data_IF_229315585165
#
_entry.id   IF_229315585165
#
_cell.length_a   1.000
_cell.length_b   1.000
_cell.length_c   1.000
_cell.angle_alpha   90.00
_cell.angle_beta   90.00
_cell.angle_gamma   90.00
#
_symmetry.space_group_name_H-M   'P 1'
#
loop_
_entity.id
_entity.type
_entity.pdbx_description
1 polymer ?
#
# COMPACT_ATOMS: atom_id res chain seq x y z
N UNK A 1 -42.92 27.80 -48.75
CA UNK A 1 -43.06 28.16 -47.43
C UNK A 1 -42.49 26.85 -46.41
N UNK A 2 -41.36 27.32 -46.39
CA UNK A 2 -40.66 28.46 -44.95
C UNK A 2 -41.02 27.22 -43.66
N UNK A 3 -39.89 26.54 -42.69
CA UNK A 3 -39.51 27.25 -42.32
C UNK A 3 -38.44 27.26 -42.15
N UNK A 4 -37.67 28.21 -41.73
CA UNK A 4 -35.96 28.83 -41.89
C UNK A 4 -35.31 28.48 -40.42
N UNK A 5 -34.26 28.27 -40.59
CA UNK A 5 -33.17 28.60 -39.69
C UNK A 5 -33.59 29.79 -38.91
N UNK A 6 -33.27 29.82 -36.92
CA UNK A 6 -32.25 30.21 -36.22
C UNK A 6 -31.49 29.46 -35.43
N UNK A 7 -30.07 29.53 -35.66
CA UNK A 7 -28.70 28.82 -35.46
C UNK A 7 -28.43 29.75 -34.02
N UNK A 8 -27.93 29.12 -33.09
CA UNK A 8 -27.27 29.28 -32.14
C UNK A 8 -25.56 28.45 -32.71
N UNK A 9 -24.73 29.88 -32.63
CA UNK A 9 -23.45 28.87 -33.01
C UNK A 9 -22.73 28.63 -31.73
N UNK A 10 -21.36 27.42 -32.33
CA UNK A 10 -20.76 27.04 -31.50
C UNK A 10 -19.88 27.30 -30.82
N UNK A 11 -19.38 26.90 -29.86
CA UNK A 11 -18.72 27.56 -28.65
C UNK A 11 -17.84 26.14 -28.36
N UNK A 12 -17.26 25.43 -29.13
CA UNK A 12 -17.18 23.71 -28.78
C UNK A 12 -15.50 24.04 -28.46
N UNK A 13 -15.24 24.18 -26.79
CA UNK A 13 -13.91 23.89 -26.28
C UNK A 13 -14.39 22.58 -25.67
N UNK A 14 -14.43 21.34 -26.32
CA UNK A 14 -14.15 20.30 -26.22
C UNK A 14 -12.92 19.83 -25.88
N UNK A 15 -12.05 19.74 -24.64
CA UNK A 15 -10.90 19.14 -24.49
C UNK A 15 -11.06 17.12 -24.90
N UNK A 16 -11.33 16.96 -25.35
CA UNK A 16 -10.73 15.63 -25.88
C UNK A 16 -9.93 14.66 -26.23
N UNK A 17 -8.96 13.91 -25.31
CA UNK A 17 -8.20 13.10 -25.33
C UNK A 17 -8.28 12.57 -27.11
N UNK A 18 -7.66 12.75 -28.32
CA UNK A 18 -7.73 12.06 -29.40
C UNK A 18 -6.69 11.48 -29.41
N UNK A 19 -7.25 9.70 -28.92
CA UNK A 19 -6.49 8.26 -29.17
C UNK A 19 -6.93 7.85 -30.52
N UNK A 20 -5.76 8.36 -31.13
CA UNK A 20 -5.15 7.76 -32.43
C UNK A 20 -4.63 6.67 -33.20
N UNK A 21 -5.18 5.87 -32.78
CA UNK A 21 -5.01 4.36 -33.02
C UNK A 21 -4.31 4.13 -34.77
N UNK A 22 -3.01 4.59 -34.47
CA UNK A 22 -2.39 4.43 -36.45
C UNK A 22 -2.58 2.67 -36.07
N UNK A 23 -3.59 2.44 -37.03
CA UNK A 23 -3.52 1.24 -37.51
C UNK A 23 -2.91 1.24 -38.56
N UNK A 24 -1.82 0.52 -39.12
CA UNK A 24 -0.77 0.14 -40.26
C UNK A 24 -1.85 -1.01 -40.91
N UNK A 25 -2.27 -0.50 -41.87
CA UNK A 25 -2.92 -1.53 -42.71
C UNK A 25 -1.96 -2.45 -43.58
N UNK A 26 -2.10 -3.61 -43.19
CA UNK A 26 -2.23 -4.51 -44.90
C UNK A 26 -3.17 -5.86 -44.30
N UNK A 27 -4.64 -5.90 -44.57
CA UNK A 27 -5.07 -7.39 -44.91
C UNK A 27 -6.13 -7.98 -43.47
N UNK A 28 -6.92 -8.01 -43.12
CA UNK A 28 -8.34 -9.40 -42.88
C UNK A 28 -8.63 -9.99 -41.41
N UNK A 29 -9.32 -9.27 -41.37
CA UNK A 29 -10.10 -10.13 -40.67
C UNK A 29 -10.48 -10.16 -39.07
N UNK A 30 -12.31 -9.89 -39.07
CA UNK A 30 -12.62 -9.83 -37.66
C UNK A 30 -12.61 -9.25 -36.24
N UNK A 31 -13.09 -8.77 -35.54
CA UNK A 31 -13.29 -7.84 -34.43
C UNK A 31 -13.57 -7.02 -33.88
N UNK A 32 -14.90 -6.94 -33.18
CA UNK A 32 -15.75 -5.84 -33.05
C UNK A 32 -15.26 -4.59 -32.00
N UNK A 33 -15.54 -3.74 -32.61
CA UNK A 33 -15.54 -2.47 -31.47
C UNK A 33 -15.75 -2.42 -30.07
N UNK A 34 -14.92 -1.97 -29.44
CA UNK A 34 -15.09 -1.19 -28.21
C UNK A 34 -14.18 0.21 -27.86
N UNK A 35 -15.10 0.89 -28.56
CA UNK A 35 -14.86 2.64 -28.48
C UNK A 35 -15.85 2.82 -27.17
N UNK A 36 -15.26 2.48 -26.47
CA UNK A 36 -15.73 3.09 -24.89
C UNK A 36 -15.60 4.57 -24.67
N UNK A 37 -16.08 5.91 -24.79
CA UNK A 37 -15.69 7.09 -24.33
C UNK A 37 -15.07 6.92 -22.94
N UNK A 38 -14.06 7.20 -22.37
CA UNK A 38 -13.67 7.46 -20.88
C UNK A 38 -14.40 8.71 -21.02
N UNK A 39 -15.49 8.63 -20.50
CA UNK A 39 -16.01 10.18 -19.59
C UNK A 39 -15.67 10.08 -17.88
N UNK A 40 -14.36 10.96 -17.79
CA UNK A 40 -14.26 11.14 -16.80
C UNK A 40 -15.22 12.55 -15.79
N UNK A 41 -16.06 11.59 -14.97
CA UNK A 41 -17.25 12.80 -13.97
C UNK A 41 -16.14 13.20 -12.77
N UNK A 42 -15.59 14.05 -13.07
CA UNK A 42 -15.55 15.18 -11.33
C UNK A 42 -16.62 15.85 -11.06
N UNK A 43 -17.11 14.96 -10.39
CA UNK A 43 -18.44 15.51 -9.32
C UNK A 43 -18.12 16.56 -7.96
N UNK A 44 -17.74 17.64 -8.44
CA UNK A 44 -17.75 17.93 -7.54
C UNK A 44 -19.20 18.64 -6.61
N UNK A 45 -19.00 18.24 -5.21
CA UNK A 45 -19.85 18.60 -4.22
C UNK A 45 -19.56 20.02 -3.57
N UNK A 46 -20.13 20.95 -3.92
CA UNK A 46 -20.44 22.68 -3.33
C UNK A 46 -21.52 22.44 -2.17
N UNK A 47 -21.40 22.51 -0.96
CA UNK A 47 -22.35 22.42 0.20
C UNK A 47 -22.18 24.17 0.21
N UNK A 48 -23.03 24.79 -0.11
CA UNK A 48 -23.84 26.35 0.33
C UNK A 48 -24.46 26.27 1.37
N UNK A 49 -23.74 26.24 2.62
CA UNK A 49 -24.94 26.74 3.83
C UNK A 49 -25.27 27.69 4.05
N UNK A 50 -27.20 28.00 3.29
CA UNK A 50 -27.38 29.42 3.16
C UNK A 50 -28.41 29.63 4.44
N UNK A 51 -28.12 29.25 5.57
CA UNK A 51 -28.99 29.44 6.78
C UNK A 51 -28.68 30.96 7.27
N UNK A 52 -29.32 31.81 7.07
CA UNK A 52 -29.67 32.79 8.08
C UNK A 52 -29.88 34.70 7.19
N UNK A 53 -30.77 34.46 6.51
CA UNK A 53 -31.49 35.85 6.13
C UNK A 53 -32.72 36.07 6.46
N UNK A 54 -33.30 36.57 7.59
CA UNK A 54 -34.49 37.21 8.02
C UNK A 54 -35.27 37.86 6.80
N UNK A 55 -37.26 38.04 6.56
CA UNK A 55 -37.18 38.46 5.76
C UNK A 55 -37.63 39.89 6.29
N UNK A 56 -37.04 41.12 5.49
CA UNK A 56 -37.87 42.85 5.87
C UNK A 56 -36.93 43.25 4.80
N UNK A 57 -36.96 43.73 3.55
CA UNK A 57 -36.27 45.19 2.71
C UNK A 57 -36.24 43.83 1.03
N UNK A 58 -37.34 43.28 0.64
CA UNK A 58 -37.38 42.12 -0.46
C UNK A 58 -37.44 42.17 -1.59
N UNK A 59 -36.83 43.48 -2.48
CA UNK A 59 -37.01 43.35 -3.83
C UNK A 59 -35.70 44.10 -4.41
N UNK A 60 -35.12 45.20 -3.44
CA UNK A 60 -33.70 45.95 -3.84
C UNK A 60 -32.78 44.79 -3.77
N UNK A 61 -32.51 44.19 -2.66
CA UNK A 61 -31.95 43.28 -1.49
C UNK A 61 -31.19 42.37 -2.39
N UNK A 62 -32.70 41.65 -2.54
CA UNK A 62 -32.20 40.44 -3.46
C UNK A 62 -32.03 40.62 -5.03
N UNK A 63 -32.49 41.35 -5.52
CA UNK A 63 -31.55 41.55 -6.66
C UNK A 63 -29.91 42.35 -6.91
N UNK A 64 -29.37 43.02 -5.88
CA UNK A 64 -28.14 43.34 -5.46
C UNK A 64 -27.30 42.05 -5.10
N UNK A 65 -28.06 41.03 -4.30
CA UNK A 65 -27.73 39.98 -3.73
C UNK A 65 -27.09 38.79 -5.00
N UNK A 66 -28.17 38.57 -6.09
CA UNK A 66 -28.60 38.06 -7.32
C UNK A 66 -27.18 38.57 -8.63
N UNK A 67 -27.17 39.39 -8.10
CA UNK A 67 -25.82 40.42 -8.96
C UNK A 67 -24.48 40.24 -8.21
N UNK A 68 -24.31 40.01 -7.36
CA UNK A 68 -23.20 39.96 -6.82
C UNK A 68 -22.98 38.28 -6.89
N UNK A 69 -23.59 37.34 -7.00
CA UNK A 69 -23.67 35.82 -6.82
C UNK A 69 -23.31 36.29 -7.91
N UNK A 70 -23.93 35.97 -9.81
CA UNK A 70 -23.76 36.21 -10.83
C UNK A 70 -22.24 36.81 -10.82
N UNK A 71 -22.49 37.79 -10.19
CA UNK A 71 -20.72 38.74 -10.89
C UNK A 71 -19.73 37.50 -10.26
N UNK A 72 -19.97 37.00 -9.14
CA UNK A 72 -18.97 35.88 -8.30
C UNK A 72 -18.90 35.08 -8.91
N UNK A 73 -19.75 33.95 -9.51
CA UNK A 73 -20.11 33.23 -10.81
C UNK A 73 -19.05 33.40 -11.97
N UNK A 74 -19.28 35.18 -12.47
CA UNK A 74 -18.99 35.52 -13.69
C UNK A 74 -17.57 35.71 -13.76
N UNK A 75 -16.55 35.91 -12.52
CA UNK A 75 -15.30 35.67 -12.22
C UNK A 75 -14.61 34.42 -11.19
N UNK A 76 -15.22 33.56 -11.24
CA UNK A 76 -14.90 32.08 -11.22
C UNK A 76 -14.98 31.42 -12.78
N UNK A 77 -14.63 32.48 -13.72
CA UNK A 77 -13.62 31.33 -14.39
C UNK A 77 -12.25 31.34 -14.25
N UNK A 78 -12.51 30.29 -13.49
CA UNK A 78 -10.65 29.36 -13.20
C UNK A 78 -10.68 29.61 -14.51
N UNK A 79 -9.41 30.07 -15.11
CA UNK A 79 -8.84 30.03 -16.47
C UNK A 79 -8.11 28.93 -16.43
N UNK A 80 -8.90 27.73 -16.84
CA UNK A 80 -8.29 26.49 -16.92
C UNK A 80 -7.36 26.47 -18.13
N UNK A 81 -6.07 26.44 -17.96
CA UNK A 81 -4.99 25.96 -19.02
C UNK A 81 -5.10 24.90 -19.41
N UNK A 82 -5.67 24.58 -20.45
CA UNK A 82 -5.87 23.36 -21.57
C UNK A 82 -4.15 23.15 -21.72
N UNK A 83 -3.79 22.11 -21.35
CA UNK A 83 -2.39 22.02 -22.11
C UNK A 83 -2.52 20.26 -22.77
N UNK A 84 -2.15 20.72 -24.10
CA UNK A 84 -2.15 19.60 -24.88
C UNK A 84 -1.38 18.64 -24.69
N UNK A 85 -1.24 17.63 -24.11
CA UNK A 85 -0.96 16.09 -24.05
C UNK A 85 -1.03 15.13 -25.15
N UNK A 86 0.26 14.27 -25.73
CA UNK A 86 0.09 13.36 -26.25
C UNK A 86 0.36 12.33 -25.52
N UNK A 87 -0.20 10.84 -25.72
CA UNK A 87 -0.18 9.56 -24.91
C UNK A 87 0.09 9.09 -26.47
N UNK A 88 1.19 7.73 -26.03
CA UNK A 88 1.47 7.06 -27.01
C UNK A 88 1.39 5.81 -25.94
N UNK A 89 -0.05 4.72 -26.70
CA UNK A 89 0.01 3.45 -26.18
C UNK A 89 1.02 2.33 -26.78
N UNK A 90 1.80 1.53 -26.70
CA UNK A 90 2.77 -0.03 -27.18
C UNK A 90 1.83 -0.96 -26.57
N UNK A 91 0.67 -1.36 -27.13
CA UNK A 91 0.07 -2.58 -26.72
C UNK A 91 0.52 -3.95 -27.08
N UNK A 92 1.55 -3.93 -28.22
CA UNK A 92 2.91 -4.39 -28.40
C UNK A 92 3.60 -5.44 -27.51
N UNK A 93 3.84 -4.75 -26.63
CA UNK A 93 4.85 -5.05 -25.43
C UNK A 93 4.48 -5.14 -24.14
N UNK A 94 4.50 -6.00 -23.35
CA UNK A 94 4.51 -6.07 -22.07
C UNK A 94 5.73 -5.60 -21.30
N UNK A 95 5.69 -4.81 -20.28
CA UNK A 95 6.30 -4.00 -19.61
C UNK A 95 6.55 -5.14 -18.08
N UNK A 96 4.91 -5.27 -17.53
CA UNK A 96 5.11 -6.42 -16.33
C UNK A 96 3.51 -7.05 -16.19
N UNK A 97 3.72 -7.66 -15.11
CA UNK A 97 2.24 -8.56 -14.16
C UNK A 97 2.08 -8.11 -13.49
N UNK A 98 0.81 -7.53 -12.76
CA UNK A 98 0.12 -7.21 -12.21
C UNK A 98 -0.63 -8.58 -11.06
N UNK A 99 -0.22 -9.02 -9.53
CA UNK A 99 -0.98 -10.08 -9.32
C UNK A 99 -3.11 -9.31 -9.34
N UNK A 100 -3.87 -9.86 -9.24
CA UNK A 100 -4.84 -9.85 -9.49
C UNK A 100 -5.42 -9.62 -7.70
N UNK A 101 -4.82 -9.25 -6.79
CA UNK A 101 -4.80 -8.67 -5.50
C UNK A 101 -4.00 -7.73 -5.50
N UNK A 102 -3.45 -7.25 -6.65
CA UNK A 102 -2.65 -6.17 -6.29
C UNK A 102 -2.64 -4.89 -5.91
N UNK A 103 -3.99 -4.49 -5.31
CA UNK A 103 -4.27 -3.14 -4.42
C UNK A 103 -4.16 -3.85 -2.86
N UNK A 104 -3.49 -3.37 -1.85
CA UNK A 104 -3.06 -3.88 -0.74
C UNK A 104 -3.75 -2.81 -0.06
N UNK A 105 -3.79 -3.40 1.04
CA UNK A 105 -3.93 -2.54 2.44
C UNK A 105 -3.22 -3.13 3.44
N UNK A 106 -2.74 -2.28 4.58
CA UNK A 106 -1.99 -2.83 6.28
C UNK A 106 -3.52 -2.20 7.27
N UNK A 107 -3.21 -3.35 8.22
CA UNK A 107 -4.11 -3.36 9.56
C UNK A 107 -2.82 -3.05 10.74
N UNK A 108 -2.70 -2.20 11.39
CA UNK A 108 -1.60 -2.09 12.59
C UNK A 108 -2.31 -2.43 13.60
N UNK A 109 -1.24 -2.61 14.80
CA UNK A 109 -1.67 -2.78 16.13
C UNK A 109 -1.85 -1.65 17.20
N UNK A 110 -1.79 -0.65 16.63
CA UNK A 110 -1.35 0.90 17.61
C UNK A 110 -2.64 1.10 18.18
N UNK A 111 -2.67 1.17 19.81
CA UNK A 111 -3.47 1.35 20.17
C UNK A 111 -4.43 3.08 20.29
N UNK A 112 -5.69 3.25 20.69
CA UNK A 112 -6.16 4.72 20.58
C UNK A 112 -5.13 5.38 20.98
N UNK A 113 -4.29 5.17 22.25
CA UNK A 113 -3.65 6.17 23.43
C UNK A 113 -2.36 6.66 22.16
N UNK A 114 -2.25 5.65 21.14
CA UNK A 114 -1.11 6.74 20.28
C UNK A 114 -1.67 7.60 19.60
N UNK A 115 -0.87 8.88 19.87
CA UNK A 115 -1.10 10.27 19.78
C UNK A 115 0.48 10.75 18.90
N UNK A 116 0.48 11.23 17.75
CA UNK A 116 1.13 11.77 17.40
C UNK A 116 1.08 13.32 17.03
N UNK A 117 2.34 14.05 16.76
CA UNK A 117 1.96 15.67 16.67
C UNK A 117 0.63 16.20 17.44
N UNK A 118 0.12 15.64 18.53
CA UNK A 118 -1.22 16.30 19.41
C UNK A 118 -2.40 15.62 18.30
N UNK A 119 -1.78 14.89 17.49
CA UNK A 119 -3.59 14.12 16.89
C UNK A 119 -3.43 12.71 17.24
N UNK A 120 -4.71 12.00 17.47
CA UNK A 120 -4.89 10.38 18.08
C UNK A 120 -5.30 10.06 16.80
N UNK A 121 -4.73 9.48 15.75
CA UNK A 121 -5.11 9.40 14.59
C UNK A 121 -5.51 7.74 14.62
N UNK A 122 -5.54 7.03 15.60
CA UNK A 122 -5.78 5.44 15.11
C UNK A 122 -6.87 5.21 16.02
N UNK A 123 -7.50 6.02 16.95
CA UNK A 123 -8.46 5.08 17.68
C UNK A 123 -8.86 3.98 17.52
N UNK A 124 -9.92 3.38 16.93
CA UNK A 124 -10.39 2.20 16.98
C UNK A 124 -10.36 1.62 15.62
N UNK A 125 -9.02 1.61 15.09
CA UNK A 125 -8.71 1.67 13.79
C UNK A 125 -7.73 0.24 13.64
N UNK A 126 -7.14 -0.15 14.78
CA UNK A 126 -6.29 -0.79 15.24
C UNK A 126 -6.98 -2.90 14.57
N UNK A 127 -6.21 -3.64 14.36
CA UNK A 127 -6.73 -5.11 13.74
C UNK A 127 -7.32 -5.85 15.53
N UNK A 128 -6.51 -4.97 16.89
CA UNK A 128 -7.40 -5.62 18.07
C UNK A 128 -8.48 -4.50 18.53
N UNK A 129 -8.87 -4.00 17.65
CA UNK A 129 -10.47 -2.89 18.35
C UNK A 129 -11.47 -2.79 17.04
N UNK A 130 -10.80 -2.35 16.26
CA UNK A 130 -11.80 -2.38 15.07
C UNK A 130 -13.16 -3.18 15.13
N UNK A 131 -14.10 -2.81 14.52
CA UNK A 131 -15.50 -2.93 14.28
C UNK A 131 -15.60 -3.53 13.06
N UNK A 132 -15.42 -5.12 13.36
CA UNK A 132 -15.53 -6.08 11.83
C UNK A 132 -16.68 -6.19 11.45
N UNK A 133 -17.79 -5.87 12.78
CA UNK A 133 -19.31 -5.70 11.95
C UNK A 133 -19.48 -4.29 11.21
N UNK A 134 -18.83 -3.34 11.53
CA UNK A 134 -19.12 -2.23 11.13
C UNK A 134 -19.58 -2.75 8.84
N UNK A 135 -20.82 -2.06 8.55
CA UNK A 135 -20.90 -2.03 7.43
C UNK A 135 -20.66 -1.41 6.42
N UNK A 136 -20.22 -0.37 6.51
CA UNK A 136 -19.11 0.59 5.46
C UNK A 136 -17.81 0.03 5.59
N UNK A 137 -17.38 -0.35 6.37
CA UNK A 137 -16.06 -0.74 6.74
C UNK A 137 -16.24 -2.33 5.67
N UNK A 138 -17.45 -3.00 6.06
CA UNK A 138 -16.72 -4.77 5.42
C UNK A 138 -17.24 -4.53 3.51
N UNK A 139 -18.35 -2.90 3.92
CA UNK A 139 -18.73 -2.98 1.94
C UNK A 139 -17.64 -2.45 0.83
N UNK A 140 -16.09 -1.85 2.01
CA UNK A 140 -14.66 -1.42 1.71
C UNK A 140 -14.44 -1.93 1.03
N UNK A 141 -13.99 -3.50 2.03
CA UNK A 141 -13.76 -4.10 1.45
C UNK A 141 -13.56 -5.31 0.32
N UNK A 142 -15.04 -5.56 -0.16
CA UNK A 142 -15.58 -6.80 -0.86
C UNK A 142 -15.54 -5.52 -2.11
N UNK A 143 -15.52 -3.97 -1.77
CA UNK A 143 -15.45 -3.26 -3.55
C UNK A 143 -14.23 -3.32 -3.77
N UNK A 144 -13.09 -3.54 -3.20
CA UNK A 144 -12.15 -4.27 -3.55
C UNK A 144 -11.44 -5.47 -3.44
N UNK A 145 -12.22 -6.26 -3.54
CA UNK A 145 -12.63 -7.98 -3.69
C UNK A 145 -11.89 -8.40 -4.80
N UNK A 146 -10.77 -9.24 -5.01
CA UNK A 146 -9.78 -9.57 -3.70
C UNK A 146 -9.00 -8.51 -3.17
N UNK A 147 -8.98 -8.37 -1.82
CA UNK A 147 -8.24 -7.40 -1.35
C UNK A 147 -7.16 -7.88 -0.48
N UNK A 148 -5.57 -7.73 -1.08
CA UNK A 148 -4.57 -8.17 0.24
C UNK A 148 -4.33 -7.02 1.33
N UNK A 149 -4.43 -7.70 2.51
CA UNK A 149 -4.43 -7.15 3.64
C UNK A 149 -3.17 -7.70 4.57
N UNK A 150 -2.07 -7.19 4.67
CA UNK A 150 -1.57 -7.49 5.75
C UNK A 150 -1.76 -6.65 7.10
N UNK A 151 -2.08 -7.75 7.83
CA UNK A 151 -1.60 -7.67 9.28
C UNK A 151 -0.46 -7.85 9.81
N UNK A 152 0.08 -6.15 10.16
CA UNK A 152 1.21 -5.99 10.85
C UNK A 152 1.24 -4.83 11.46
N UNK A 153 2.86 -4.28 11.12
CA UNK A 153 3.09 -2.68 12.10
C UNK A 153 4.06 -2.80 13.28
N UNK A 154 4.43 -1.69 13.72
CA UNK A 154 5.52 -1.76 14.90
C UNK A 154 5.55 -2.66 15.57
N UNK A 155 4.39 -2.90 16.26
CA UNK A 155 4.33 -3.29 17.73
C UNK A 155 3.88 -5.44 17.42
N UNK A 156 3.64 -5.49 16.11
CA UNK A 156 3.82 -6.89 15.69
C UNK A 156 5.36 -7.59 17.00
N UNK A 157 5.98 -7.06 16.89
CA UNK A 157 7.10 -7.63 17.45
C UNK A 157 7.49 -7.56 19.31
N UNK A 158 6.42 -6.93 19.71
CA UNK A 158 6.12 -7.08 20.87
C UNK A 158 4.41 -7.39 21.62
N UNK A 159 3.26 -8.25 20.29
CA UNK A 159 2.64 -9.37 20.30
C UNK A 159 3.05 -10.62 20.78
N UNK A 160 1.91 -10.79 21.70
CA UNK A 160 2.15 -12.69 22.37
C UNK A 160 0.36 -13.24 21.98
N UNK A 161 0.62 -14.44 21.29
CA UNK A 161 -0.86 -14.77 20.86
C UNK A 161 -1.23 -15.91 21.96
N UNK A 162 -2.32 -15.53 22.53
CA UNK A 162 -3.04 -16.73 22.94
C UNK A 162 -3.02 -17.95 22.76
N UNK A 163 -2.16 -18.69 23.21
CA UNK A 163 -2.83 -19.98 23.18
C UNK A 163 -3.26 -20.69 24.49
N UNK A 164 -4.15 -21.84 23.81
CA UNK A 164 -4.75 -23.00 24.64
C UNK A 164 -4.18 -23.41 26.07
N UNK A 165 -2.93 -23.60 26.18
CA UNK A 165 -2.01 -23.12 27.52
C UNK A 165 -1.58 -22.61 28.00
N UNK A 166 -2.18 -20.96 27.43
CA UNK A 166 -1.31 -20.08 28.19
C UNK A 166 -2.58 -19.31 29.28
N UNK A 167 -1.71 -19.15 30.38
CA UNK A 167 -2.23 -19.20 32.03
C UNK A 167 -2.53 -17.79 31.78
N UNK A 168 -1.58 -16.72 31.62
CA UNK A 168 -1.58 -15.63 31.93
C UNK A 168 -2.64 -14.91 30.97
N UNK A 169 -3.23 -13.66 31.36
CA UNK A 169 -4.55 -12.67 31.23
C UNK A 169 -3.84 -12.02 29.85
N UNK A 170 -4.74 -12.13 28.84
CA UNK A 170 -4.63 -11.65 27.58
C UNK A 170 -4.05 -10.29 27.53
N UNK A 171 -3.80 -9.76 28.22
CA UNK A 171 -3.57 -8.11 28.19
C UNK A 171 -3.20 -7.11 26.68
N UNK A 172 -3.88 -6.18 27.02
CA UNK A 172 -4.12 -4.99 25.71
C UNK A 172 -2.03 -4.24 26.09
N UNK A 173 -1.26 -3.86 24.59
CA UNK A 173 -0.76 -2.99 24.92
C UNK A 173 -1.26 -1.76 25.42
N UNK A 174 0.12 -1.43 26.85
CA UNK A 174 -0.36 -0.18 27.94
C UNK A 174 1.13 0.60 27.52
N UNK A 175 1.03 2.08 26.83
CA UNK A 175 1.47 3.19 26.89
C UNK A 175 3.04 3.17 28.23
N UNK A 176 4.06 2.93 27.81
CA UNK A 176 5.22 2.89 28.77
C UNK A 176 6.78 3.34 28.14
N UNK A 177 6.88 4.62 27.91
CA UNK A 177 8.08 5.41 27.45
C UNK A 177 9.51 4.80 27.77
N UNK A 178 9.44 4.12 29.03
CA UNK A 178 10.48 3.16 29.08
C UNK A 178 10.79 2.27 28.41
N UNK A 179 10.15 1.41 27.84
CA UNK A 179 10.06 0.26 27.02
C UNK A 179 10.14 0.23 25.39
N UNK A 180 10.73 -0.87 24.73
CA UNK A 180 10.82 -0.59 23.54
C UNK A 180 9.56 -0.63 22.84
N UNK A 181 9.24 0.48 21.97
CA UNK A 181 8.84 1.59 20.82
C UNK A 181 7.89 2.28 21.82
N UNK A 182 7.63 2.16 23.13
CA UNK A 182 7.20 3.70 24.41
C UNK A 182 5.70 2.37 24.29
N UNK A 183 5.73 1.17 24.56
CA UNK A 183 4.42 0.33 25.05
C UNK A 183 4.59 -1.09 26.06
N UNK A 184 4.38 -1.92 26.61
CA UNK A 184 4.37 -2.48 26.96
C UNK A 184 4.40 -3.84 26.13
N UNK A 185 4.63 -5.13 26.17
CA UNK A 185 3.93 -6.18 25.18
C UNK A 185 2.10 -6.48 25.47
N UNK A 186 2.00 -6.42 24.59
CA UNK A 186 0.47 -6.66 24.08
C UNK A 186 0.09 -7.77 23.75
N UNK A 187 -1.06 -8.71 23.76
CA UNK A 187 -1.75 -9.97 23.63
C UNK A 187 -2.67 -9.84 22.31
N UNK A 188 -2.79 -10.66 21.19
CA UNK A 188 -4.01 -11.21 20.52
C UNK A 188 -4.86 -12.49 21.04
N UNK A 189 -6.04 -12.30 21.57
CA UNK A 189 -6.82 -13.40 22.02
C UNK A 189 -6.83 -14.06 21.12
N UNK A 190 -7.30 -15.30 21.07
CA UNK A 190 -7.78 -16.36 20.27
C UNK A 190 -9.21 -15.92 19.94
N UNK A 191 -10.06 -15.10 20.65
CA UNK A 191 -10.93 -14.84 20.09
C UNK A 191 -11.32 -13.91 19.31
N UNK A 192 -10.15 -12.86 19.60
CA UNK A 192 -9.96 -11.91 17.82
C UNK A 192 -9.59 -12.50 16.80
N UNK A 193 -8.73 -13.20 17.10
CA UNK A 193 -7.95 -14.24 15.65
C UNK A 193 -9.32 -14.76 14.64
N UNK A 194 -10.04 -15.48 15.68
CA UNK A 194 -11.14 -15.52 15.30
C UNK A 194 -12.01 -14.95 14.75
N UNK A 195 -12.65 -13.50 15.20
CA UNK A 195 -13.26 -12.63 14.49
C UNK A 195 -12.62 -12.41 13.38
N UNK A 196 -11.38 -12.00 13.18
CA UNK A 196 -10.68 -11.41 12.12
C UNK A 196 -10.62 -12.42 10.76
N UNK A 197 -10.36 -13.48 11.40
CA UNK A 197 -10.28 -14.75 9.97
C UNK A 197 -11.62 -14.89 9.48
N UNK A 198 -12.93 -15.17 10.57
CA UNK A 198 -14.19 -14.81 9.85
C UNK A 198 -14.52 -13.54 9.32
N UNK A 199 -14.16 -12.37 9.32
CA UNK A 199 -14.29 -11.66 8.41
C UNK A 199 -13.35 -10.93 7.30
N UNK A 200 -12.49 -11.40 7.21
CA UNK A 200 -11.53 -11.90 5.99
C UNK A 200 -12.19 -12.74 5.19
N UNK A 201 -12.85 -13.80 5.53
CA UNK A 201 -13.75 -15.32 4.89
C UNK A 201 -14.75 -14.48 4.65
N UNK A 202 -15.58 -13.88 4.72
CA UNK A 202 -16.92 -13.09 4.43
C UNK A 202 -16.51 -12.02 3.37
N UNK A 203 -15.52 -11.55 3.30
CA UNK A 203 -14.94 -10.37 2.89
C UNK A 203 -14.11 -10.91 1.56
N UNK A 204 -13.78 -12.37 1.41
CA UNK A 204 -13.06 -12.43 0.31
C UNK A 204 -11.45 -12.07 0.63
N UNK A 205 -10.96 -11.71 1.60
CA UNK A 205 -9.96 -10.47 1.44
C UNK A 205 -8.55 -12.01 1.27
N UNK A 206 -7.90 -11.31 1.31
CA UNK A 206 -5.88 -12.28 1.12
C UNK A 206 -5.09 -12.17 2.08
N UNK A 207 -5.14 -12.53 3.15
CA UNK A 207 -4.48 -12.01 4.30
C UNK A 207 -2.93 -12.67 4.51
N UNK A 208 -2.22 -11.83 4.88
CA UNK A 208 -0.58 -11.97 5.31
C UNK A 208 -0.72 -11.73 6.84
N UNK A 209 0.31 -12.19 7.35
CA UNK A 209 0.74 -11.79 9.41
C UNK A 209 2.02 -11.89 9.33
N UNK A 210 2.32 -10.81 9.84
CA UNK A 210 3.26 -10.62 10.56
C UNK A 210 3.19 -11.04 11.89
N UNK A 211 4.35 -11.56 11.99
CA UNK A 211 5.10 -12.50 13.18
C UNK A 211 6.22 -11.75 14.24
N UNK A 212 5.75 -11.81 15.58
CA UNK A 212 6.77 -11.56 16.25
C UNK A 212 8.26 -12.10 16.22
N UNK A 213 9.44 -11.38 15.60
CA UNK A 213 10.95 -11.84 15.66
C UNK A 213 11.77 -11.44 16.61
N UNK A 214 11.20 -10.59 17.82
CA UNK A 214 11.92 -10.18 19.03
C UNK A 214 11.73 -11.51 19.77
N UNK A 215 10.74 -12.07 19.75
CA UNK A 215 10.58 -13.30 21.05
C UNK A 215 12.10 -14.10 20.81
N UNK A 216 11.76 -14.54 22.14
CA UNK A 216 13.68 -15.27 22.27
C UNK A 216 14.70 -14.00 22.74
N UNK A 217 15.16 -13.66 21.93
CA UNK A 217 15.69 -12.69 22.04
C UNK A 217 15.89 -11.42 22.78
N UNK A 218 17.34 -11.08 23.11
CA UNK A 218 17.88 -10.30 24.32
C UNK A 218 18.13 -8.92 23.26
N UNK A 219 17.28 -7.90 23.85
CA UNK A 219 17.77 -6.32 22.83
C UNK A 219 18.32 -5.74 24.02
N UNK A 220 19.80 -5.02 23.11
CA UNK A 220 19.96 -4.16 24.21
C UNK A 220 20.13 -2.87 24.19
N UNK A 221 20.36 -1.94 25.10
CA UNK A 221 20.01 -0.70 25.16
C UNK A 221 20.17 -0.26 23.91
N UNK A 222 21.69 -0.85 22.68
CA UNK A 222 22.14 0.14 21.68
C UNK A 222 20.98 -0.10 20.43
N UNK A 223 19.91 -0.89 20.99
CA UNK A 223 19.00 -1.59 20.18
C UNK A 223 19.92 -2.73 19.37
N UNK A 224 20.59 -3.32 19.51
CA UNK A 224 20.94 -4.97 18.88
C UNK A 224 20.48 -5.92 19.80
N UNK A 225 19.68 -6.49 18.70
CA UNK A 225 18.90 -8.36 19.05
C UNK A 225 20.01 -9.30 18.57
N UNK A 226 20.26 -10.49 19.65
CA UNK A 226 20.92 -11.33 19.34
C UNK A 226 20.25 -12.60 20.08
N UNK A 227 20.24 -13.45 19.92
CA UNK A 227 19.46 -15.12 20.32
C UNK A 227 19.04 -15.91 18.97
N UNK A 228 18.54 -16.80 19.36
CA UNK A 228 17.96 -17.41 18.46
C UNK A 228 16.00 -16.96 18.60
N UNK A 229 15.98 -17.06 17.31
CA UNK A 229 13.77 -16.53 17.53
C UNK A 229 13.04 -17.78 18.18
N UNK A 230 12.20 -17.71 19.00
CA UNK A 230 11.64 -18.58 19.92
C UNK A 230 10.14 -18.94 19.14
N UNK A 231 10.44 -19.98 17.76
CA UNK A 231 9.10 -20.35 17.17
C UNK A 231 7.76 -20.62 17.93
N UNK A 232 8.09 -21.12 19.53
CA UNK A 232 6.85 -21.79 19.82
C UNK A 232 5.65 -21.05 19.43
N UNK A 233 5.47 -19.92 20.28
CA UNK A 233 4.14 -19.21 20.66
C UNK A 233 3.94 -18.66 18.85
N UNK A 234 4.54 -18.94 17.79
CA UNK A 234 4.14 -18.86 16.33
C UNK A 234 3.57 -20.10 15.84
N UNK A 235 4.36 -20.79 16.17
CA UNK A 235 3.74 -22.07 16.31
C UNK A 235 2.50 -22.37 16.49
N UNK A 236 2.50 -22.30 17.72
CA UNK A 236 1.08 -22.34 18.60
C UNK A 236 -0.09 -21.46 17.74
N UNK A 237 -0.01 -20.59 17.43
CA UNK A 237 -1.31 -19.55 16.16
C UNK A 237 -1.56 -20.48 15.26
N UNK A 238 -0.59 -20.73 14.18
CA UNK A 238 -0.41 -21.47 13.26
C UNK A 238 -0.99 -22.81 12.98
N UNK A 239 -0.49 -23.46 14.48
CA UNK A 239 -1.33 -24.74 14.67
C UNK A 239 -2.89 -24.71 14.59
N UNK A 240 -2.95 -23.46 15.77
CA UNK A 240 -4.76 -23.32 15.77
C UNK A 240 -5.13 -22.69 14.40
N UNK A 241 -4.67 -22.03 14.03
CA UNK A 241 -5.29 -21.54 12.26
C UNK A 241 -5.40 -22.60 11.32
N UNK A 242 -4.40 -23.65 11.09
CA UNK A 242 -5.00 -25.01 10.34
C UNK A 242 -6.04 -26.11 10.84
N UNK A 243 -6.18 -26.01 12.13
CA UNK A 243 -7.11 -26.54 13.34
C UNK A 243 -8.49 -25.84 12.99
N UNK A 244 -8.82 -24.65 12.76
CA UNK A 244 -9.87 -24.06 12.79
C UNK A 244 -10.12 -23.61 11.23
N UNK A 245 -9.00 -24.62 10.00
CA UNK A 245 -9.56 -24.49 8.71
C UNK A 245 -9.36 -22.97 7.96
N UNK A 246 -8.94 -22.27 9.05
CA UNK A 246 -8.13 -20.61 8.38
C UNK A 246 -7.36 -20.77 7.38
N UNK A 247 -7.40 -19.67 6.39
CA UNK A 247 -6.39 -19.39 5.36
C UNK A 247 -6.06 -18.48 5.30
N UNK A 248 -4.35 -18.56 5.59
CA UNK A 248 -3.62 -17.38 5.49
C UNK A 248 -2.63 -17.14 4.67
N UNK A 249 -2.74 -16.15 3.55
CA UNK A 249 -1.66 -16.37 2.25
C UNK A 249 -0.17 -16.21 2.66
N UNK A 250 0.47 -15.75 3.46
CA UNK A 250 2.05 -15.76 4.22
C UNK A 250 1.70 -15.21 5.56
N UNK A 251 2.99 -15.97 5.60
CA UNK A 251 4.03 -15.71 6.94
C UNK A 251 5.12 -14.43 7.04
N UNK A 252 5.04 -13.08 7.24
CA UNK A 252 6.12 -12.48 7.36
C UNK A 252 6.54 -12.36 8.89
N UNK A 253 7.86 -12.48 8.65
CA UNK A 253 9.22 -12.27 10.00
C UNK A 253 9.31 -11.11 10.39
N UNK A 254 8.17 -10.61 11.99
CA UNK A 254 9.16 -9.33 12.03
C UNK A 254 9.36 -8.15 11.63
N UNK A 255 8.98 -7.16 12.39
CA UNK A 255 9.02 -5.59 12.08
C UNK A 255 9.54 -5.18 13.20
N UNK A 256 10.40 -4.26 13.76
CA UNK A 256 10.85 -3.27 14.36
C UNK A 256 10.34 -1.85 13.99
N UNK A 257 9.44 -0.90 14.87
CA UNK A 257 9.81 0.82 14.31
C UNK A 257 10.83 1.12 14.25
N UNK A 258 11.34 2.26 12.93
CA UNK A 258 12.30 2.93 13.25
C UNK A 258 13.16 2.85 12.61
N UNK A 259 13.17 1.80 11.88
CA UNK A 259 14.43 0.91 11.25
C UNK A 259 14.43 -0.03 11.41
N UNK A 260 13.93 -1.31 10.31
CA UNK A 260 13.16 -2.63 10.63
C UNK A 260 14.44 -3.24 11.44
N UNK A 261 13.70 -4.51 11.38
CA UNK A 261 15.20 -5.61 12.01
C UNK A 261 16.27 -5.77 10.96
N UNK A 262 16.48 -5.04 10.09
CA UNK A 262 16.89 -4.73 8.56
C UNK A 262 17.75 -3.50 8.78
N UNK A 263 19.09 -3.55 8.66
CA UNK A 263 19.72 -2.36 8.15
C UNK A 263 20.24 -1.39 9.21
N UNK A 264 19.74 -0.27 9.55
CA UNK A 264 20.32 0.89 9.93
C UNK A 264 19.53 0.78 11.40
N UNK A 265 18.56 -0.21 11.67
CA UNK A 265 17.33 0.14 12.45
C UNK A 265 17.55 0.91 13.69
N UNK A 266 15.99 1.40 14.10
CA UNK A 266 16.09 2.20 15.64
C UNK A 266 15.42 0.88 16.14
N UNK A 267 15.34 0.82 17.22
CA UNK A 267 14.45 0.28 18.70
C UNK A 267 15.14 -1.09 18.46
N UNK A 268 14.68 -1.46 17.55
CA UNK A 268 15.53 -3.40 17.48
C UNK A 268 16.30 -3.49 16.03
N UNK A 269 17.63 -4.49 16.18
CA UNK A 269 18.35 -4.36 14.70
C UNK A 269 18.55 -6.01 14.76
N UNK A 270 18.58 -6.36 13.96
CA UNK A 270 19.34 -8.20 13.62
C UNK A 270 20.10 -7.89 12.79
N UNK A 271 21.21 -8.56 12.94
CA UNK A 271 21.87 -9.04 11.97
C UNK A 271 21.61 -9.67 10.51
N UNK A 272 21.62 -9.57 9.38
CA UNK A 272 21.07 -10.16 8.23
C UNK A 272 21.60 -11.64 8.21
N UNK A 273 22.68 -12.16 8.85
CA UNK A 273 22.68 -13.30 9.09
C UNK A 273 21.81 -14.43 10.19
N UNK A 274 21.66 -13.61 11.20
CA UNK A 274 20.42 -13.81 12.10
C UNK A 274 19.16 -14.18 12.05
N UNK A 275 18.78 -12.92 10.82
CA UNK A 275 17.47 -12.92 10.47
C UNK A 275 17.12 -13.84 9.39
N UNK A 276 18.03 -14.25 8.45
CA UNK A 276 18.16 -15.14 7.42
C UNK A 276 17.90 -16.97 8.55
N UNK A 277 18.82 -16.96 9.78
CA UNK A 277 18.70 -18.08 10.48
C UNK A 277 17.46 -18.30 10.44
N UNK A 278 16.68 -17.18 11.60
CA UNK A 278 15.21 -17.41 11.60
C UNK A 278 14.18 -17.40 10.61
N UNK A 279 14.49 -17.07 9.17
CA UNK A 279 13.90 -17.26 8.34
C UNK A 279 13.62 -18.44 7.74
N UNK A 280 15.25 -19.18 7.91
CA UNK A 280 15.07 -20.47 7.77
C UNK A 280 14.34 -21.38 8.80
N UNK A 281 14.56 -20.90 10.25
CA UNK A 281 13.32 -21.66 11.03
C UNK A 281 11.79 -21.50 10.74
N UNK A 282 11.66 -20.24 10.43
CA UNK A 282 10.30 -19.73 9.63
C UNK A 282 9.78 -21.28 8.96
N UNK A 283 10.42 -21.63 7.95
CA UNK A 283 9.89 -21.92 6.76
C UNK A 283 9.85 -23.39 7.13
N UNK A 284 10.47 -23.88 7.64
CA UNK A 284 10.92 -25.49 7.96
C UNK A 284 9.63 -25.57 9.02
N UNK A 285 9.12 -24.75 9.49
CA UNK A 285 8.03 -24.73 10.74
C UNK A 285 6.82 -24.97 9.78
N UNK A 286 6.72 -23.71 8.70
CA UNK A 286 5.36 -23.80 7.65
C UNK A 286 5.52 -25.07 7.34
N UNK A 287 6.98 -26.01 6.21
CA UNK A 287 6.14 -26.91 6.01
C UNK A 287 5.94 -27.83 6.60
N UNK A 288 6.52 -28.15 8.27
CA UNK A 288 5.59 -29.14 9.44
C UNK A 288 4.57 -28.41 9.57
N UNK A 289 4.02 -27.23 9.81
CA UNK A 289 2.21 -27.15 10.06
C UNK A 289 1.75 -27.43 9.06
N UNK A 290 2.15 -26.49 8.05
CA UNK A 290 0.75 -27.04 6.80
C UNK A 290 1.31 -28.25 5.86
N UNK A 291 1.79 -29.57 6.53
CA UNK A 291 2.25 -30.81 5.51
C UNK A 291 1.15 -31.09 4.87
N UNK A 292 0.29 -31.20 5.31
CA UNK A 292 -1.27 -31.34 4.80
C UNK A 292 -2.13 -30.85 4.10
N UNK A 293 -1.63 -29.79 3.82
CA UNK A 293 -2.62 -28.31 3.15
C UNK A 293 -1.90 -28.35 1.31
N UNK A 294 -2.47 -28.53 0.81
CA UNK A 294 -1.84 -28.68 -0.59
C UNK A 294 -1.12 -26.95 -0.96
N UNK A 295 -1.90 -25.71 -0.79
CA UNK A 295 -1.09 -24.90 -0.80
C UNK A 295 -0.29 -24.12 0.43
N UNK A 296 0.57 -24.24 0.47
CA UNK A 296 1.24 -23.87 1.43
C UNK A 296 1.60 -21.97 1.71
N UNK A 297 1.22 -21.63 2.97
CA UNK A 297 1.33 -20.28 2.96
C UNK A 297 2.55 -19.68 2.26
N UNK A 298 3.23 -18.37 1.90
CA UNK A 298 4.30 -17.69 1.14
C UNK A 298 4.88 -17.36 2.48
N UNK A 299 6.77 -17.39 2.12
CA UNK A 299 7.21 -16.41 3.34
C UNK A 299 7.26 -15.56 3.01
N UNK A 300 7.49 -14.60 3.98
CA UNK A 300 7.68 -12.99 3.00
C UNK A 300 8.60 -12.39 3.99
N UNK A 301 9.74 -12.01 3.87
CA UNK A 301 10.92 -11.03 4.59
C UNK A 301 11.23 -10.51 3.34
N UNK A 302 12.18 -9.24 4.31
CA UNK A 302 12.29 -8.65 5.95
C UNK A 302 11.60 -7.93 5.96
N UNK A 303 10.38 -7.30 5.72
CA UNK A 303 9.55 -6.62 6.08
C UNK A 303 10.10 -4.91 6.84
N UNK A 304 10.79 -4.36 5.95
CA UNK A 304 11.44 -3.18 6.53
C UNK A 304 12.01 -2.26 5.04
N UNK A 305 12.56 -1.21 5.66
CA UNK A 305 13.61 -0.01 4.66
C UNK A 305 14.40 -0.57 4.15
N UNK A 306 14.93 -0.79 2.60
CA UNK A 306 15.39 -1.65 1.29
C UNK A 306 17.01 -0.82 1.86
N UNK A 307 17.84 -1.63 2.78
CA UNK A 307 19.05 -1.22 2.87
C UNK A 307 19.90 -2.35 1.66
N UNK A 308 20.42 -2.25 0.77
CA UNK A 308 20.99 -2.92 -0.41
C UNK A 308 22.35 -4.09 0.25
N UNK A 309 23.08 -3.33 1.61
CA UNK A 309 23.94 -4.30 2.12
C UNK A 309 23.42 -5.30 2.43
N UNK A 310 22.62 -5.07 3.76
CA UNK A 310 21.85 -6.21 4.53
C UNK A 310 20.59 -7.00 3.71
N UNK A 311 20.24 -6.50 2.64
CA UNK A 311 18.92 -7.03 2.24
C UNK A 311 19.93 -8.28 0.78
N UNK A 312 20.97 -7.71 0.66
CA UNK A 312 22.26 -8.88 -0.40
C UNK A 312 22.15 -9.96 0.42
N UNK A 313 23.05 -9.73 1.93
CA UNK A 313 23.63 -10.48 3.20
C UNK A 313 22.33 -11.46 3.21
N UNK A 314 21.09 -10.95 3.48
CA UNK A 314 20.19 -11.79 3.41
C UNK A 314 19.55 -12.45 2.60
N UNK A 315 19.09 -12.02 1.30
CA UNK A 315 19.03 -12.99 0.13
C UNK A 315 20.07 -13.99 -0.67
N UNK A 316 21.24 -13.69 -0.22
CA UNK A 316 22.39 -14.71 -0.18
C UNK A 316 22.14 -15.97 0.60
N UNK A 317 21.71 -16.29 1.61
CA UNK A 317 21.57 -17.04 2.83
C UNK A 317 20.15 -16.94 2.22
N UNK A 318 19.27 -16.94 2.10
CA UNK A 318 17.16 -17.61 1.83
C UNK A 318 17.09 -17.10 0.29
N UNK A 319 17.77 -17.64 -0.32
CA UNK A 319 17.64 -17.76 -1.98
C UNK A 319 16.60 -18.62 -2.15
N UNK A 320 16.53 -20.02 -1.09
CA UNK A 320 15.35 -21.23 -1.70
C UNK A 320 14.16 -20.93 0.05
N UNK A 321 14.24 -20.14 0.45
CA UNK A 321 13.61 -19.87 1.53
C UNK A 321 12.56 -18.80 1.35
N UNK A 322 13.04 -18.15 0.39
CA UNK A 322 11.65 -16.59 0.52
C UNK A 322 10.89 -16.96 -0.77
N UNK A 323 9.68 -16.25 -0.52
CA UNK A 323 8.96 -16.65 -1.66
C UNK A 323 8.59 -15.22 -1.97
N UNK A 324 8.74 -14.33 -1.18
CA UNK A 324 8.45 -12.57 -1.33
C UNK A 324 9.47 -11.42 -0.74
N UNK A 325 10.57 -10.57 -1.05
CA UNK A 325 10.57 -9.77 -0.82
C UNK A 325 10.51 -8.99 -0.27
N UNK A 326 10.20 -8.60 0.83
CA UNK A 326 9.29 -7.33 0.98
C UNK A 326 9.86 -6.20 1.69
N UNK A 327 9.53 -5.09 1.36
CA UNK A 327 10.26 -3.53 1.79
C UNK A 327 9.12 -2.30 2.17
N UNK A 328 9.44 -1.66 2.95
CA UNK A 328 8.69 -0.50 2.82
C UNK A 328 9.07 0.86 2.58
N UNK A 329 7.86 1.65 2.39
CA UNK A 329 8.29 2.86 1.83
C UNK A 329 7.46 4.18 2.31
N UNK A 330 8.15 5.10 2.77
CA UNK A 330 7.58 6.76 3.33
C UNK A 330 8.69 7.60 2.48
N UNK A 331 7.77 7.85 1.34
CA UNK A 331 8.71 8.48 0.02
C UNK A 331 9.11 10.33 0.53
N UNK A 332 7.40 10.40 1.25
CA UNK A 332 7.38 12.12 1.87
C UNK A 332 8.01 12.02 2.98
N UNK A 333 8.50 11.50 4.31
CA UNK A 333 9.42 11.61 4.91
C UNK A 333 8.62 11.73 6.59
N UNK A 334 8.51 12.73 7.97
CA UNK A 334 7.94 12.77 8.60
C UNK A 334 6.63 13.24 8.50
N UNK A 335 5.67 12.57 9.25
CA UNK A 335 4.20 13.29 9.40
C UNK A 335 4.18 14.92 10.57
N UNK A 336 5.74 14.97 11.07
CA UNK A 336 5.90 16.51 11.28
C UNK A 336 6.27 17.77 10.31
N UNK A 337 7.07 17.02 9.07
CA UNK A 337 7.48 17.90 8.51
C UNK A 337 6.22 18.77 7.34
N UNK A 338 6.20 20.33 7.73
CA UNK A 338 5.53 21.42 7.14
C UNK A 338 5.65 21.49 5.93
N UNK A 339 6.15 20.64 5.07
CA UNK A 339 6.57 20.96 3.44
C UNK A 339 5.96 19.73 2.53
N UNK A 340 4.69 18.42 3.20
CA UNK A 340 4.12 17.67 2.73
C UNK A 340 3.60 17.71 1.77
N UNK A 341 2.49 19.22 2.07
CA UNK A 341 1.78 18.91 0.50
C UNK A 341 2.94 19.63 -0.42
N UNK A 342 3.87 20.43 -0.63
CA UNK A 342 4.73 21.04 -1.32
C UNK A 342 5.14 19.50 -1.87
N UNK A 343 5.60 18.75 -1.33
CA UNK A 343 6.51 17.22 -2.08
C UNK A 343 5.52 16.31 -2.43
N UNK A 344 4.38 16.52 -2.48
CA UNK A 344 2.91 15.71 -2.65
C UNK A 344 2.92 16.62 -4.17
N UNK A 345 3.15 17.39 -4.38
CA UNK A 345 2.70 18.34 -5.74
C UNK A 345 3.95 18.50 -5.96
N UNK A 346 5.09 18.33 -5.83
CA UNK A 346 6.40 17.62 -6.48
C UNK A 346 6.78 16.53 -7.18
N UNK A 347 6.58 16.74 -8.90
CA UNK A 347 6.83 15.51 -9.40
C UNK A 347 8.38 14.66 -9.49
N UNK A 348 9.42 15.54 -9.41
CA UNK A 348 10.53 15.37 -9.48
C UNK A 348 10.87 14.58 -7.54
N UNK A 349 10.17 15.11 -7.07
CA UNK A 349 10.02 14.06 -5.44
C UNK A 349 9.60 13.17 -5.47
N UNK A 350 8.73 12.88 -5.86
CA UNK A 350 7.53 11.65 -6.50
C UNK A 350 8.81 10.44 -6.79
N UNK A 351 9.40 10.35 -7.68
CA UNK A 351 10.18 9.88 -9.25
C UNK A 351 11.32 9.48 -7.88
N UNK A 352 11.51 9.68 -6.82
CA UNK A 352 13.19 9.40 -6.45
C UNK A 352 12.44 7.78 -5.47
N UNK A 353 11.26 7.71 -5.45
CA UNK A 353 10.46 6.17 -4.84
C UNK A 353 11.00 5.32 -5.72
N UNK A 354 11.30 5.99 -7.19
CA UNK A 354 11.38 4.95 -8.49
C UNK A 354 12.72 4.43 -8.25
N UNK A 355 14.06 5.16 -7.70
CA UNK A 355 15.18 5.16 -7.66
C UNK A 355 15.71 3.72 -6.39
N UNK A 356 14.55 3.57 -5.49
CA UNK A 356 14.67 2.45 -4.87
C UNK A 356 14.17 1.23 -4.52
N UNK A 357 13.14 1.50 -5.85
CA UNK A 357 12.48 0.30 -6.47
C UNK A 357 13.55 -0.49 -7.25
N UNK A 358 13.75 0.49 -8.21
CA UNK A 358 15.05 -0.11 -9.28
C UNK A 358 16.32 -0.95 -8.57
N UNK A 359 16.58 -0.06 -7.28
CA UNK A 359 17.67 -0.70 -6.61
C UNK A 359 17.62 -1.93 -5.94
N UNK A 360 16.27 -2.47 -5.14
CA UNK A 360 15.90 -3.79 -4.77
C UNK A 360 15.61 -4.58 -6.23
N UNK A 361 14.84 -4.35 -7.23
CA UNK A 361 15.08 -5.28 -8.32
C UNK A 361 16.53 -5.62 -8.58
N UNK A 362 17.13 -4.94 -8.71
CA UNK A 362 18.58 -5.07 -9.22
C UNK A 362 19.78 -5.90 -8.21
N UNK A 363 19.40 -5.49 -6.91
CA UNK A 363 19.95 -6.28 -5.82
C UNK A 363 19.16 -7.83 -5.83
N UNK A 364 17.87 -7.81 -6.16
CA UNK A 364 17.22 -8.82 -5.89
C UNK A 364 17.97 -10.29 -7.77
N UNK A 365 17.78 -9.62 -8.62
CA UNK A 365 18.61 -10.26 -9.60
C UNK A 365 19.81 -10.60 -10.14
N UNK A 366 20.76 -9.65 -8.99
CA UNK A 366 22.41 -9.61 -8.44
C UNK A 366 22.51 -11.18 -7.59
N UNK A 367 21.44 -11.44 -6.58
CA UNK A 367 20.92 -12.62 -5.96
C UNK A 367 20.69 -14.25 -6.88
N UNK A 368 20.69 -15.00 -6.00
CA UNK A 368 20.40 -16.40 -6.50
C UNK A 368 18.97 -16.71 -6.08
N UNK A 369 18.24 -15.26 -5.83
CA UNK A 369 16.56 -15.70 -5.59
C UNK A 369 15.74 -15.60 -6.26
N UNK A 370 14.81 -16.35 -6.32
CA UNK A 370 13.87 -16.12 -7.17
C UNK A 370 12.59 -15.96 -6.66
N UNK A 371 12.09 -15.15 -5.56
CA UNK A 371 11.51 -14.55 -4.94
C UNK A 371 11.03 -12.50 -5.49
N UNK A 372 9.65 -12.87 -5.41
CA UNK A 372 8.92 -11.59 -5.83
C UNK A 372 9.87 -10.43 -5.18
N UNK A 373 9.46 -9.26 -5.54
CA UNK A 373 9.63 -8.20 -4.63
C UNK A 373 8.39 -7.13 -4.51
N UNK A 374 8.15 -7.29 -3.42
CA UNK A 374 6.53 -6.56 -2.58
C UNK A 374 7.13 -5.13 -1.79
N UNK A 375 6.08 -4.55 -1.81
CA UNK A 375 5.65 -3.70 -0.72
C UNK A 375 4.84 -3.60 0.01
N UNK A 376 5.42 -4.06 1.37
CA UNK A 376 4.25 -4.59 2.36
C UNK A 376 3.87 -3.99 3.05
N UNK A 377 3.93 -2.68 3.12
CA UNK A 377 3.56 -1.63 4.06
C UNK A 377 4.15 0.01 3.03
N UNK A 378 3.11 1.17 2.59
CA UNK A 378 3.72 2.32 2.05
C UNK A 378 3.00 2.88 3.48
N UNK A 379 3.67 4.26 2.91
CA UNK A 379 2.75 5.30 3.26
C UNK A 379 3.01 6.63 2.77
N UNK A 380 2.95 7.80 2.85
CA UNK A 380 3.60 8.81 2.13
C UNK A 380 4.15 9.51 3.21
N UNK A 381 3.98 9.90 4.60
CA UNK A 381 4.46 10.26 5.22
C UNK A 381 4.26 9.10 6.26
N UNK A 382 5.49 9.03 7.03
CA UNK A 382 5.99 7.98 8.53
C UNK A 382 5.28 8.92 9.77
N UNK A 383 4.76 7.80 10.66
CA UNK A 383 4.34 8.13 12.29
C UNK A 383 3.21 8.90 12.38
N UNK A 384 1.96 7.95 11.37
CA UNK A 384 0.95 8.28 11.38
C UNK A 384 0.30 9.20 10.18
N UNK A 385 1.19 9.57 9.60
CA UNK A 385 1.19 10.89 8.65
C UNK A 385 1.09 11.76 9.30
N UNK A 386 0.01 12.85 8.58
CA UNK A 386 0.04 14.25 9.09
C UNK A 386 -1.59 14.65 8.75
N UNK A 387 -2.61 14.87 9.66
CA UNK A 387 -3.38 15.40 9.59
C UNK A 387 -3.72 17.18 8.48
N UNK A 388 -5.01 16.57 7.99
CA UNK A 388 -5.51 17.60 6.99
C UNK A 388 -4.45 18.02 5.79
N UNK A 389 -3.22 16.54 5.50
CA UNK A 389 -2.39 16.32 4.44
C UNK A 389 -2.84 15.07 4.51
N UNK A 390 -1.94 14.41 4.84
CA UNK A 390 -2.39 13.01 4.22
C UNK A 390 -3.84 11.99 4.28
N UNK A 391 -4.80 12.43 5.17
CA UNK A 391 -5.98 12.25 5.01
C UNK A 391 -6.53 12.99 4.54
N UNK A 392 -6.01 14.17 3.60
CA UNK A 392 -6.81 15.32 2.15
C UNK A 392 -6.75 14.43 1.32
N UNK A 393 -7.40 15.39 0.13
CA UNK A 393 -7.40 15.46 -1.26
C UNK A 393 -6.26 15.78 -1.59
N UNK A 394 -5.23 16.30 -1.29
CA UNK A 394 -3.96 16.43 -2.29
C UNK A 394 -3.28 14.87 -1.73
N UNK A 395 -3.63 14.22 -1.00
CA UNK A 395 -2.54 13.14 -0.66
C UNK A 395 -3.30 12.22 -2.37
N UNK A 396 -4.45 12.33 -2.71
CA UNK A 396 -4.33 11.56 -4.08
C UNK A 396 -3.58 11.49 -4.94
N UNK A 397 -2.53 12.47 -4.56
CA UNK A 397 -1.31 12.62 -5.73
C UNK A 397 -0.25 12.06 -5.79
N UNK A 398 0.05 11.60 -4.13
CA UNK A 398 0.69 10.82 -3.29
C UNK A 398 0.46 9.34 -4.28
N UNK A 399 0.52 8.92 -5.06
CA UNK A 399 0.64 7.47 -5.40
C UNK A 399 2.36 7.47 -5.76
N UNK A 400 3.15 6.17 -5.47
CA UNK A 400 4.13 6.04 -5.82
C UNK A 400 4.34 5.52 -7.24
N UNK A 401 5.27 6.29 -8.16
CA UNK A 401 5.01 5.89 -9.94
C UNK A 401 4.94 4.52 -10.24
N UNK A 402 4.32 3.88 -11.14
CA UNK A 402 4.33 2.53 -12.03
C UNK A 402 5.50 2.06 -12.13
N UNK A 403 6.04 3.17 -12.89
CA UNK A 403 7.14 2.77 -13.85
C UNK A 403 8.17 1.89 -13.17
N UNK A 404 8.43 2.19 -11.99
CA UNK A 404 9.48 1.88 -11.10
C UNK A 404 8.50 0.40 -10.36
N UNK A 405 7.34 0.20 -10.02
CA UNK A 405 7.08 -0.95 -9.07
C UNK A 405 8.11 -2.08 -9.58
N UNK A 406 8.49 -3.23 -8.50
CA UNK A 406 9.62 -4.28 -9.37
C UNK A 406 8.46 -5.09 -9.93
N UNK A 407 8.77 -5.53 -10.85
CA UNK A 407 8.17 -6.98 -11.30
C UNK A 407 7.83 -8.28 -10.74
N UNK A 408 6.45 -8.40 -10.73
CA UNK A 408 6.01 -9.73 -9.84
C UNK A 408 6.14 -10.83 -11.25
N UNK A 409 7.13 -11.86 -10.77
CA UNK A 409 6.63 -13.32 -11.29
C UNK A 409 6.52 -13.77 -12.58
N UNK A 410 6.98 -14.04 -13.92
CA UNK A 410 7.48 -15.53 -14.30
C UNK A 410 7.98 -15.56 -15.31
N UNK A 411 9.48 -16.23 -15.03
CA UNK A 411 10.00 -16.46 -16.29
C UNK A 411 10.73 -18.29 -16.43
N UNK A 412 10.18 -19.22 -16.88
CA UNK A 412 10.41 -20.14 -17.50
C UNK A 412 10.48 -20.45 -18.87
N UNK A 413 11.71 -20.42 -19.70
CA UNK A 413 11.70 -20.52 -21.20
C UNK A 413 13.33 -20.02 -21.46
N UNK A 414 14.26 -20.74 -21.26
CA UNK A 414 14.90 -21.09 -22.19
C UNK A 414 15.63 -20.71 -23.38
N UNK A 415 16.66 -19.91 -23.68
CA UNK A 415 16.49 -19.30 -24.79
C UNK A 415 17.11 -19.99 -25.96
N UNK A 416 16.71 -18.95 -27.46
CA UNK A 416 17.34 -19.33 -28.68
C UNK A 416 17.48 -18.03 -29.51
N UNK A 417 18.45 -18.38 -30.19
CA UNK A 417 19.55 -17.43 -30.46
C UNK A 417 19.50 -16.12 -31.17
N UNK A 418 19.90 -15.10 -30.88
CA UNK A 418 20.25 -13.82 -31.91
C UNK A 418 20.55 -14.21 -33.50
N UNK A 419 20.16 -12.85 -34.43
CA UNK A 419 20.85 -12.40 -34.80
C UNK A 419 21.28 -11.05 -35.09
N UNK A 420 22.30 -10.47 -35.38
CA UNK A 420 23.45 -9.72 -34.92
C UNK A 420 22.69 -8.09 -35.82
N UNK A 421 22.76 -7.26 -35.29
CA UNK A 421 23.55 -5.70 -36.24
C UNK A 421 22.76 -4.57 -35.16
N UNK A 422 23.25 -3.42 -35.20
CA UNK A 422 23.45 -2.73 -34.31
C UNK A 422 23.09 -1.48 -33.81
N UNK A 423 23.00 -0.58 -32.80
CA UNK A 423 22.86 1.10 -32.70
C UNK A 423 22.06 1.57 -32.79
N UNK A 424 20.80 2.11 -31.93
CA UNK A 424 20.66 3.09 -31.86
C UNK A 424 20.04 3.91 -30.26
N UNK A 425 20.83 4.79 -29.81
CA UNK A 425 20.48 5.46 -28.49
C UNK A 425 19.14 6.13 -28.63
N UNK A 426 18.21 5.84 -28.16
CA UNK A 426 17.12 6.65 -27.94
C UNK A 426 16.51 6.53 -27.00
N UNK A 427 16.38 7.60 -25.74
CA UNK A 427 15.36 7.70 -24.71
C UNK A 427 13.97 8.04 -25.38
N UNK A 428 13.20 7.63 -24.57
CA UNK A 428 11.82 8.70 -24.24
C UNK A 428 11.66 7.79 -22.79
N UNK A 429 11.23 8.90 -21.92
CA UNK A 429 10.54 8.57 -20.82
C UNK A 429 8.47 8.23 -21.10
N UNK A 430 8.34 7.40 -20.82
CA UNK A 430 6.80 7.18 -20.45
C UNK A 430 6.19 6.87 -19.25
N UNK A 431 5.32 7.66 -19.03
CA UNK A 431 4.43 7.70 -17.72
C UNK A 431 3.19 7.02 -18.12
N UNK A 432 2.52 6.26 -17.09
CA UNK A 432 1.55 5.77 -16.89
C UNK A 432 0.94 5.94 -15.32
N UNK A 433 0.18 6.62 -15.18
CA UNK A 433 -0.78 7.38 -13.84
C UNK A 433 -1.59 6.25 -13.79
N UNK A 434 -1.21 5.07 -12.83
CA UNK A 434 -1.95 4.70 -11.89
C UNK A 434 -1.82 4.90 -10.19
N UNK A 435 -3.07 5.23 -10.03
CA UNK A 435 -3.51 5.72 -8.36
C UNK A 435 -3.36 4.14 -7.46
N UNK A 436 -2.14 4.15 -6.41
CA UNK A 436 -2.39 2.91 -5.63
C UNK A 436 -2.79 4.23 -4.45
N UNK A 437 -4.20 3.38 -3.87
CA UNK A 437 -4.72 4.23 -2.66
C UNK A 437 -4.63 3.32 -1.79
N UNK A 438 -3.32 3.47 -1.01
CA UNK A 438 -2.61 2.71 0.16
C UNK A 438 -3.14 3.75 1.14
N UNK A 439 -4.50 3.27 2.19
CA UNK A 439 -5.13 3.81 3.18
C UNK A 439 -4.43 2.95 4.64
N UNK A 440 -4.17 3.94 5.63
CA UNK A 440 -4.00 3.21 6.57
C UNK A 440 -5.00 3.67 7.11
N UNK A 441 -5.59 2.73 7.23
CA UNK A 441 -6.77 2.64 8.05
C UNK A 441 -7.03 3.37 9.73
#
# INVERSE_FOLDING_TARGET
METDALGFGGGGGRGGVKVVEKRGGTGGGGGGAFAGCFDFFFVFDLDLDLAGFSTQHDNMQKGVCLCVVLISFGFIFVHARVENGKVLIDGKSRIGETDDDFICATMDWWPPEKCDYGTCSWDHSSLLNVDLKNKIFKNAIKAFSPLKIRLGGTLQDKVIYQTKNHQKPCNPFIKNTSELFGYTNGCLSLSRWDDLNRFFQETRAVVTFGLNALIGKTVLANGSAFGAWDPTNAEALMRYTVKKNYTIYGWELGRSKGNELSGKGIGARISASQYAHDTLTLYQMVHRVYKDIERKPLIIAPGGFFDPSWFMKCLNKTSKTLNAVSHHIYSLGSGMDGNLTARILDPSYLDEAGKIFKKLESTINASSSSASAWVSEAGGAYNSGQNLVTNAFVFSFWAPPSDAQPRPCNLQGQPSPLPTHPAAFYRPKALPLRMVLVHSV
#
